data_IF_212238462741
#
_entry.id   IF_212238462741
#
_cell.length_a   1.000
_cell.length_b   1.000
_cell.length_c   1.000
_cell.angle_alpha   90.00
_cell.angle_beta   90.00
_cell.angle_gamma   90.00
#
_symmetry.space_group_name_H-M   'P 1'
#
loop_
_entity.id
_entity.type
_entity.pdbx_description
1 polymer ?
#
# COMPACT_ATOMS: atom_id res chain seq x y z
N UNK A 1 12.30 -6.86 6.38
CA UNK A 1 11.95 -7.93 5.45
C UNK A 1 10.83 -8.77 5.91
N UNK A 2 9.75 -8.53 5.24
CA UNK A 2 8.46 -9.42 5.57
C UNK A 2 7.75 -8.21 7.18
N UNK A 3 8.18 -7.50 7.29
CA UNK A 3 7.99 -6.25 8.46
C UNK A 3 6.67 -5.98 8.36
N UNK A 4 5.87 -5.38 8.78
CA UNK A 4 4.65 -4.16 8.40
C UNK A 4 5.02 -2.93 9.12
N UNK A 5 5.45 -1.76 8.43
CA UNK A 5 6.08 -0.45 8.77
C UNK A 5 4.52 0.82 9.05
N UNK A 6 4.54 1.62 9.61
CA UNK A 6 3.50 2.52 9.38
C UNK A 6 4.17 3.97 9.54
N UNK A 7 3.50 4.77 8.82
CA UNK A 7 3.57 6.38 8.59
C UNK A 7 2.75 7.18 9.31
N UNK A 8 3.11 7.97 10.04
CA UNK A 8 1.68 8.60 10.69
C UNK A 8 2.01 10.10 10.90
N UNK A 9 0.87 10.71 10.90
CA UNK A 9 1.34 12.40 11.26
C UNK A 9 0.05 13.25 10.63
N UNK A 10 0.41 14.54 10.90
CA UNK A 10 -1.20 15.41 10.78
C UNK A 10 -0.73 15.57 9.18
N UNK A 11 -2.01 15.92 8.32
CA UNK A 11 -1.85 16.73 7.03
C UNK A 11 -0.36 17.42 6.68
N UNK A 12 0.11 17.38 5.32
CA UNK A 12 1.18 18.30 5.67
C UNK A 12 2.61 18.20 6.25
N UNK A 13 2.29 16.89 7.24
CA UNK A 13 3.58 16.72 7.86
C UNK A 13 4.82 15.92 6.93
N UNK A 14 4.71 15.76 5.40
CA UNK A 14 5.40 15.43 5.31
C UNK A 14 5.44 13.82 4.28
N UNK A 15 4.46 13.30 4.89
CA UNK A 15 4.23 11.48 4.53
C UNK A 15 4.08 11.59 3.31
N UNK A 16 3.05 12.09 2.45
CA UNK A 16 3.42 11.67 0.98
C UNK A 16 4.15 12.19 0.13
N UNK A 17 5.79 13.11 0.52
CA UNK A 17 6.94 13.75 -0.07
C UNK A 17 8.11 12.67 0.44
N UNK A 18 7.75 12.03 1.71
CA UNK A 18 8.54 10.47 2.07
C UNK A 18 8.16 9.20 1.11
N UNK A 19 6.85 9.31 1.09
CA UNK A 19 6.79 7.87 -0.05
C UNK A 19 6.92 8.30 -1.24
N UNK A 20 7.25 9.19 -2.02
CA UNK A 20 7.49 9.87 -3.53
C UNK A 20 9.43 9.69 -3.41
N UNK A 21 9.86 9.85 -1.95
CA UNK A 21 11.35 9.61 -2.22
C UNK A 21 11.49 7.85 -2.31
N UNK A 22 10.88 6.86 -1.39
CA UNK A 22 10.93 6.08 -1.12
C UNK A 22 10.82 5.06 -2.65
N UNK A 23 10.00 5.31 -3.19
CA UNK A 23 9.80 4.76 -4.49
C UNK A 23 10.67 5.46 -5.65
N UNK A 24 10.95 6.86 -5.57
CA UNK A 24 12.29 6.97 -6.41
C UNK A 24 11.57 8.10 -7.59
N UNK A 25 10.46 8.23 -7.35
CA UNK A 25 9.87 9.41 -7.95
C UNK A 25 10.71 11.18 -7.89
N UNK A 26 11.20 11.26 -6.46
CA UNK A 26 12.13 12.63 -6.64
C UNK A 26 13.31 11.84 -5.50
N UNK A 27 14.44 12.73 -6.22
CA UNK A 27 15.86 12.31 -5.52
C UNK A 27 16.08 12.99 -4.34
N UNK A 28 16.69 12.23 -3.33
CA UNK A 28 17.01 13.52 -1.85
C UNK A 28 17.68 14.15 -2.27
N UNK A 29 17.84 15.75 -1.92
CA UNK A 29 18.36 16.81 -1.69
C UNK A 29 19.99 16.86 -0.97
N UNK A 30 19.85 15.53 0.37
CA UNK A 30 21.08 15.57 0.84
C UNK A 30 20.75 13.91 1.38
N UNK A 31 21.67 13.43 1.69
CA UNK A 31 21.56 12.24 2.18
C UNK A 31 21.68 11.02 1.25
N UNK A 32 21.39 9.75 2.13
CA UNK A 32 20.91 8.86 0.77
C UNK A 32 19.59 7.62 1.64
N UNK A 33 19.25 7.07 -0.09
CA UNK A 33 18.59 6.16 0.31
C UNK A 33 18.98 5.13 0.03
N UNK A 34 18.81 3.74 1.30
CA UNK A 34 19.66 2.58 0.96
C UNK A 34 18.40 1.74 0.41
N UNK A 35 18.87 0.50 -0.18
CA UNK A 35 18.05 -0.65 -0.10
C UNK A 35 18.93 -1.91 -0.29
N UNK A 36 18.69 -2.57 0.37
CA UNK A 36 19.73 -3.56 0.98
C UNK A 36 21.57 -3.01 1.15
N UNK A 37 21.39 -1.99 1.39
CA UNK A 37 22.91 -1.37 1.86
C UNK A 37 23.51 -0.42 0.71
N UNK A 38 22.65 -0.73 -0.25
CA UNK A 38 22.92 -0.02 -1.80
C UNK A 38 22.25 1.06 -1.81
N UNK A 39 23.31 2.22 -2.33
CA UNK A 39 22.33 3.46 -2.66
C UNK A 39 21.65 3.52 -3.94
N UNK A 40 20.15 4.10 -3.78
CA UNK A 40 19.28 4.15 -4.44
C UNK A 40 20.13 4.65 -5.74
N UNK A 41 20.67 5.36 -5.72
CA UNK A 41 21.31 6.69 -6.95
C UNK A 41 22.36 5.29 -8.05
N UNK A 42 23.12 4.19 -6.98
CA UNK A 42 23.81 2.79 -8.08
C UNK A 42 22.79 1.99 -8.80
N UNK A 43 21.15 1.99 -8.50
CA UNK A 43 20.28 1.33 -8.55
C UNK A 43 19.68 1.27 -10.19
N UNK A 44 19.70 0.40 -10.73
CA UNK A 44 18.84 0.54 -11.77
C UNK A 44 17.35 1.17 -10.97
N UNK A 45 17.05 1.88 -11.73
CA UNK A 45 15.71 2.43 -11.45
C UNK A 45 14.50 2.03 -11.86
N UNK A 46 14.62 1.56 -13.09
CA UNK A 46 13.20 0.65 -13.65
C UNK A 46 13.31 -0.56 -12.57
N UNK A 47 14.38 -1.70 -12.74
CA UNK A 47 14.13 -2.58 -12.05
C UNK A 47 13.66 -2.64 -10.25
N UNK A 48 14.12 -1.54 -9.76
CA UNK A 48 13.71 -1.32 -8.44
C UNK A 48 12.37 -0.58 -8.36
N UNK A 49 11.65 -0.23 -9.34
CA UNK A 49 10.48 0.15 -9.48
C UNK A 49 9.63 -1.54 -8.93
N UNK A 50 10.11 -1.85 -10.16
CA UNK A 50 9.35 -3.59 -10.14
C UNK A 50 9.51 -4.12 -8.87
N UNK A 51 10.34 -4.04 -7.96
CA UNK A 51 10.62 -4.22 -6.54
C UNK A 51 9.30 -3.71 -6.06
N UNK A 52 8.42 -2.81 -6.36
CA UNK A 52 7.96 -2.07 -5.12
C UNK A 52 6.18 -1.96 -5.74
N UNK A 53 5.94 -2.43 -5.44
CA UNK A 53 4.07 -2.29 -5.58
C UNK A 53 3.61 -0.93 -4.94
N UNK A 54 3.15 -0.09 -5.77
CA UNK A 54 2.31 1.04 -4.97
C UNK A 54 1.20 1.25 -5.31
N UNK A 55 0.16 1.30 -4.17
CA UNK A 55 -1.13 2.06 -3.83
C UNK A 55 -1.59 3.21 -3.42
N UNK A 56 -2.08 3.85 -4.43
CA UNK A 56 -2.19 5.60 -4.28
C UNK A 56 -3.31 6.03 -3.25
N UNK A 57 -3.73 6.70 -2.80
CA UNK A 57 -4.58 7.31 -2.40
C UNK A 57 -5.63 7.76 -3.41
N UNK A 58 -5.19 7.97 -4.63
CA UNK A 58 -6.36 8.40 -5.67
C UNK A 58 -6.46 6.84 -6.36
N UNK A 59 -7.51 6.07 -6.36
CA UNK A 59 -7.96 5.11 -6.70
C UNK A 59 -8.28 5.03 -8.34
N UNK A 60 -7.70 5.27 -8.95
CA UNK A 60 -8.17 5.31 -10.74
C UNK A 60 -7.87 3.97 -11.15
N UNK A 61 -8.49 3.63 -12.12
CA UNK A 61 -9.13 2.77 -12.99
C UNK A 61 -9.38 3.14 -14.23
N UNK A 62 -8.89 2.39 -15.27
CA UNK A 62 -8.22 2.69 -16.79
C UNK A 62 -9.78 1.77 -17.22
N UNK A 63 -10.45 2.72 -18.17
CA UNK A 63 -11.62 2.42 -19.03
C UNK A 63 -11.38 0.91 -19.67
N UNK A 64 -11.26 -0.02 -18.96
CA UNK A 64 -9.99 -1.21 -19.92
C UNK A 64 -10.92 -2.69 -19.36
N UNK A 65 -10.40 -3.71 -19.52
CA UNK A 65 -11.34 -5.01 -18.50
C UNK A 65 -10.36 -5.03 -17.52
N UNK A 66 -11.39 -5.72 -16.71
CA UNK A 66 -10.76 -5.88 -15.23
C UNK A 66 -9.22 -6.38 -15.09
N UNK A 67 -8.92 -7.49 -16.07
CA UNK A 67 -7.97 -8.28 -16.69
C UNK A 67 -6.49 -7.04 -16.76
N UNK A 68 -7.05 -6.10 -18.14
CA UNK A 68 -6.08 -5.28 -18.36
C UNK A 68 -5.47 -4.32 -17.39
N UNK A 69 -6.96 -4.33 -16.47
CA UNK A 69 -6.75 -3.20 -15.34
C UNK A 69 -5.40 -3.53 -14.28
N UNK A 70 -5.61 -5.03 -13.65
CA UNK A 70 -4.46 -5.59 -12.92
C UNK A 70 -3.07 -5.74 -13.81
N UNK A 71 -3.15 -6.12 -14.79
CA UNK A 71 -2.06 -6.72 -15.73
C UNK A 71 -1.01 -5.80 -16.46
N UNK A 72 -1.91 -4.71 -16.61
CA UNK A 72 -1.06 -3.72 -17.45
C UNK A 72 -0.80 -3.68 -18.79
N UNK A 73 0.54 -3.40 -18.78
CA UNK A 73 1.48 -4.04 -19.80
C UNK A 73 2.13 -5.05 -19.64
N UNK A 74 2.20 -5.94 -19.13
CA UNK A 74 2.68 -7.33 -19.16
C UNK A 74 1.57 -8.35 -19.74
N UNK A 75 2.03 -9.54 -19.35
CA UNK A 75 1.61 -10.63 -19.74
C UNK A 75 1.14 -11.53 -18.43
N UNK A 76 0.04 -12.44 -17.85
CA UNK A 76 0.09 -12.49 -16.78
C UNK A 76 -1.22 -14.18 -17.01
N UNK A 77 -0.52 -15.09 -16.68
CA UNK A 77 -1.30 -16.33 -17.06
C UNK A 77 -2.49 -16.33 -16.14
N UNK A 78 -3.47 -17.02 -16.75
CA UNK A 78 -4.96 -17.03 -16.10
C UNK A 78 -4.82 -17.73 -14.08
N UNK A 79 -3.72 -18.96 -13.91
CA UNK A 79 -3.43 -19.35 -13.25
C UNK A 79 -2.82 -18.29 -11.88
N UNK A 80 -1.96 -17.43 -12.86
CA UNK A 80 -1.23 -16.53 -11.61
C UNK A 80 -2.69 -14.95 -11.73
N UNK A 81 -2.99 -14.57 -12.42
CA UNK A 81 -4.29 -13.84 -12.13
C UNK A 81 -5.06 -14.08 -11.16
N UNK A 82 -5.57 -15.49 -11.03
CA UNK A 82 -6.27 -16.22 -10.11
C UNK A 82 -5.79 -16.01 -8.86
N UNK A 83 -4.50 -16.18 -8.80
CA UNK A 83 -3.53 -16.36 -7.36
C UNK A 83 -3.53 -15.13 -7.13
N UNK A 84 -3.12 -14.15 -7.50
CA UNK A 84 -3.09 -12.72 -7.06
C UNK A 84 -4.42 -12.20 -6.60
N UNK A 85 -5.81 -12.45 -7.65
CA UNK A 85 -6.95 -12.23 -7.16
C UNK A 85 -7.45 -13.07 -6.16
N UNK A 86 -7.27 -13.83 -5.51
CA UNK A 86 -7.36 -14.80 -4.14
C UNK A 86 -6.89 -14.13 -3.41
N UNK A 87 -5.52 -13.71 -3.65
CA UNK A 87 -4.96 -12.85 -2.31
C UNK A 87 -5.38 -12.02 -2.14
N UNK A 88 -6.14 -10.98 -2.69
CA UNK A 88 -6.57 -9.90 -2.33
C UNK A 88 -8.15 -10.12 -2.47
N UNK A 89 -8.54 -11.06 -2.32
CA UNK A 89 -10.37 -11.64 -1.70
C UNK A 89 -11.38 -10.91 -3.02
N UNK A 90 -10.78 -11.28 -4.59
CA UNK A 90 -11.92 -10.17 -5.29
C UNK A 90 -11.91 -11.32 -6.51
N UNK A 91 -11.16 -12.20 -6.82
CA UNK A 91 -11.65 -13.55 -7.43
C UNK A 91 -12.96 -14.32 -7.64
N UNK A 92 -13.81 -14.68 -6.29
CA UNK A 92 -14.94 -15.14 -6.26
C UNK A 92 -16.09 -13.98 -6.94
N UNK A 93 -16.24 -12.63 -6.37
CA UNK A 93 -16.68 -11.63 -6.90
C UNK A 93 -16.63 -11.34 -8.27
N UNK A 94 -15.31 -11.58 -8.77
CA UNK A 94 -15.24 -11.15 -10.51
C UNK A 94 -15.92 -12.21 -11.23
N UNK A 95 -15.94 -13.49 -10.41
CA UNK A 95 -15.84 -14.85 -11.32
C UNK A 95 -17.78 -14.44 -11.47
N UNK A 96 -17.76 -14.12 -10.79
CA UNK A 96 -19.75 -13.64 -10.55
C UNK A 96 -20.36 -13.16 -11.18
N UNK A 97 -19.35 -11.76 -11.79
CA UNK A 97 -19.60 -11.29 -13.18
C UNK A 97 -19.74 -11.87 -14.70
N UNK A 98 -20.91 -11.53 -15.12
CA UNK A 98 -21.07 -12.20 -16.33
C UNK A 98 -19.85 -12.19 -17.60
N UNK A 99 -19.21 -11.15 -17.57
CA UNK A 99 -18.02 -11.27 -17.92
C UNK A 99 -17.05 -11.94 -17.46
N UNK A 100 -16.61 -12.32 -16.05
CA UNK A 100 -15.98 -12.60 -15.11
C UNK A 100 -14.13 -11.50 -15.60
N UNK A 101 -12.90 -11.77 -15.56
CA UNK A 101 -12.10 -10.89 -16.29
C UNK A 101 -12.43 -9.74 -16.83
N UNK A 102 -12.90 -10.69 -18.02
CA UNK A 102 -12.83 -9.17 -19.08
C UNK A 102 -14.51 -8.67 -18.88
N UNK A 103 -15.09 -8.29 -17.83
CA UNK A 103 -15.46 -6.90 -17.10
C UNK A 103 -14.89 -5.92 -17.27
N UNK A 104 -15.24 -4.95 -18.38
CA UNK A 104 -15.23 -3.78 -19.00
C UNK A 104 -15.58 -2.99 -17.48
N UNK A 105 -14.28 -1.82 -16.81
CA UNK A 105 -14.44 -1.27 -16.03
C UNK A 105 -14.96 -0.03 -16.80
N UNK A 106 -16.09 0.83 -16.47
CA UNK A 106 -16.58 2.33 -16.90
C UNK A 106 -15.43 3.39 -16.31
N UNK A 107 -15.82 4.15 -16.68
CA UNK A 107 -15.12 5.30 -16.38
C UNK A 107 -14.80 5.55 -14.51
N UNK A 108 -13.77 6.14 -14.38
CA UNK A 108 -13.07 6.01 -13.18
C UNK A 108 -13.53 4.62 -12.02
N UNK A 109 -14.19 3.41 -12.51
CA UNK A 109 -14.74 2.64 -12.12
C UNK A 109 -15.73 2.63 -11.59
N UNK A 110 -16.95 3.30 -11.83
CA UNK A 110 -18.50 3.93 -11.60
C UNK A 110 -19.04 2.18 -11.29
N UNK A 111 -19.05 1.51 -11.99
CA UNK A 111 -19.51 -0.14 -12.12
C UNK A 111 -19.24 -1.00 -10.89
N UNK A 112 -17.77 -0.37 -10.11
CA UNK A 112 -17.33 -1.34 -9.44
C UNK A 112 -17.86 -0.78 -7.82
N UNK A 113 -17.85 -1.62 -6.50
CA UNK A 113 -17.86 -1.18 -5.54
C UNK A 113 -16.86 -0.29 -4.68
N UNK A 114 -16.46 0.60 -4.51
CA UNK A 114 -15.62 1.19 -3.68
C UNK A 114 -14.05 0.54 -2.93
N UNK A 115 -14.68 -0.84 -2.06
CA UNK A 115 -13.78 -2.00 -1.82
C UNK A 115 -13.52 -2.81 -2.71
N UNK A 116 -14.24 -3.03 -4.32
CA UNK A 116 -13.95 -3.96 -5.68
C UNK A 116 -12.70 -2.96 -6.20
N UNK A 117 -12.90 -2.00 -6.24
CA UNK A 117 -11.73 -0.86 -7.31
C UNK A 117 -10.80 -0.88 -5.98
N UNK A 118 -10.00 -1.18 -4.92
CA UNK A 118 -9.26 -0.67 -4.25
C UNK A 118 -9.21 -1.89 -4.24
N UNK A 119 -9.52 -3.57 -3.97
CA UNK A 119 -8.64 -4.62 -4.32
C UNK A 119 -8.46 -5.09 -5.78
N UNK A 120 -8.60 -4.15 -6.77
CA UNK A 120 -8.70 -4.53 -8.00
C UNK A 120 -6.76 -3.94 -8.17
N UNK A 121 -6.89 -2.46 -7.26
CA UNK A 121 -5.63 -1.99 -7.57
C UNK A 121 -4.24 -2.73 -6.92
N UNK A 122 -5.07 -3.24 -5.60
CA UNK A 122 -4.27 -4.26 -5.13
C UNK A 122 -3.79 -4.95 -5.72
N UNK A 123 -4.21 -5.78 -6.09
CA UNK A 123 -4.14 -6.77 -7.49
C UNK A 123 -3.22 -6.39 -8.32
N UNK A 124 -3.26 -4.97 -9.00
CA UNK A 124 -2.26 -4.52 -10.27
C UNK A 124 -1.22 -4.01 -9.38
N UNK A 125 -0.77 -3.94 -8.09
CA UNK A 125 -0.07 -3.84 -7.10
C UNK A 125 1.03 -5.05 -7.07
N UNK A 126 0.48 -6.05 -7.06
CA UNK A 126 1.18 -7.19 -6.93
C UNK A 126 1.44 -8.18 -8.03
N UNK A 127 1.47 -7.55 -8.96
CA UNK A 127 0.99 -8.50 -10.39
C UNK A 127 2.68 -8.13 -10.61
N UNK A 128 3.66 -7.57 -10.20
CA UNK A 128 4.94 -7.74 -10.54
C UNK A 128 5.38 -8.50 -9.26
N UNK A 129 5.24 -9.26 -8.80
CA UNK A 129 5.62 -10.42 -7.46
C UNK A 129 6.42 -9.14 -6.84
N UNK A 130 6.51 -7.94 -5.99
CA UNK A 130 7.02 -6.70 -5.27
C UNK A 130 7.76 -6.94 -4.30
N UNK A 131 8.60 -6.56 -3.84
CA UNK A 131 9.24 -6.90 -2.59
C UNK A 131 8.55 -6.72 -1.09
N UNK A 132 8.25 -5.62 -1.65
CA UNK A 132 7.70 -3.91 -0.64
C UNK A 132 6.17 -3.25 -1.32
N UNK A 133 5.70 -3.68 -1.00
CA UNK A 133 3.84 -2.79 -0.84
C UNK A 133 4.29 -1.32 0.40
N UNK A 134 3.46 -0.27 -1.26
CA UNK A 134 3.53 1.12 -0.21
C UNK A 134 2.14 1.47 -0.49
N UNK A 135 1.60 1.18 0.54
CA UNK A 135 0.03 1.59 0.76
C UNK A 135 -0.15 3.05 1.23
N UNK A 136 -0.73 3.86 0.09
CA UNK A 136 -0.65 5.41 0.70
C UNK A 136 -2.37 5.34 0.78
N UNK A 137 -2.89 5.56 2.19
CA UNK A 137 -3.89 5.61 2.39
C UNK A 137 -4.88 4.76 1.68
N UNK A 138 -5.06 3.85 1.18
CA UNK A 138 -5.18 2.22 0.17
C UNK A 138 -5.79 1.38 0.59
N UNK A 139 -6.11 1.70 2.40
CA UNK A 139 -7.37 0.44 2.72
C UNK A 139 -8.72 1.24 3.27
N UNK A 140 -8.55 2.67 3.07
CA UNK A 140 -9.97 3.19 3.01
C UNK A 140 -11.16 2.66 2.95
N UNK A 141 -11.49 1.87 1.93
CA UNK A 141 -12.85 1.40 1.44
C UNK A 141 -12.80 -0.07 1.87
N UNK A 142 -11.86 -0.73 2.30
CA UNK A 142 -11.65 -2.10 2.77
C UNK A 142 -12.37 -1.99 4.35
N UNK A 143 -13.22 -2.75 4.63
CA UNK A 143 -13.65 -3.56 5.83
C UNK A 143 -12.91 -4.33 6.87
N UNK A 144 -12.53 -3.83 8.19
CA UNK A 144 -11.53 -4.55 8.90
C UNK A 144 -11.21 -6.59 8.98
N UNK A 145 -12.49 -7.08 8.36
CA UNK A 145 -12.29 -8.49 7.90
C UNK A 145 -11.11 -8.29 6.82
N UNK A 146 -11.39 -7.78 5.78
CA UNK A 146 -10.92 -8.32 4.34
C UNK A 146 -9.39 -7.31 4.81
N UNK A 147 -9.49 -6.53 5.38
CA UNK A 147 -8.53 -5.62 5.32
C UNK A 147 -6.87 -6.65 6.31
N UNK A 148 -7.68 -7.11 7.58
CA UNK A 148 -6.93 -8.08 8.35
C UNK A 148 -6.48 -9.53 7.22
N UNK A 149 -7.60 -9.57 6.82
CA UNK A 149 -7.11 -11.48 6.03
C UNK A 149 -5.80 -10.67 4.70
N UNK A 150 -5.84 -10.06 4.10
CA UNK A 150 -4.94 -9.42 3.12
C UNK A 150 -3.88 -9.22 3.56
N UNK A 151 -3.72 -8.23 5.09
CA UNK A 151 -2.50 -7.95 5.52
C UNK A 151 -1.58 -9.19 5.96
N UNK A 152 -2.34 -10.65 6.49
CA UNK A 152 -2.13 -12.03 6.75
C UNK A 152 -1.60 -12.47 5.91
N UNK A 153 -1.95 -12.17 4.45
CA UNK A 153 -1.65 -12.96 3.18
C UNK A 153 -0.54 -11.98 2.67
N UNK A 154 -0.57 -11.09 2.84
CA UNK A 154 0.78 -10.39 2.40
C UNK A 154 2.10 -10.69 3.60
N UNK A 155 1.68 -10.85 4.83
CA UNK A 155 3.11 -11.59 5.88
C UNK A 155 3.73 -12.90 5.67
N UNK A 156 2.59 -13.82 5.46
CA UNK A 156 2.88 -14.74 4.97
C UNK A 156 3.25 -15.50 3.46
N UNK A 157 3.23 -14.66 2.09
CA UNK A 157 4.10 -13.80 1.13
C UNK A 157 5.36 -13.31 1.88
N UNK A 158 6.13 -13.08 2.78
CA UNK A 158 7.00 -12.50 3.02
C UNK A 158 6.90 -11.18 3.01
N UNK A 159 6.34 -10.52 2.57
CA UNK A 159 6.05 -8.71 1.20
C UNK A 159 6.06 -8.15 2.80
N UNK A 160 7.50 -7.03 2.35
CA UNK A 160 7.35 -5.58 3.25
C UNK A 160 6.04 -4.65 2.81
N UNK A 161 5.77 -4.28 4.38
CA UNK A 161 4.68 -3.37 3.95
C UNK A 161 5.10 -1.91 4.57
N UNK A 162 4.91 -1.01 3.35
CA UNK A 162 4.92 0.17 4.10
C UNK A 162 3.42 0.96 4.34
N UNK A 163 3.20 1.69 5.12
CA UNK A 163 1.31 1.89 5.05
C UNK A 163 2.14 3.56 6.02
N UNK A 164 1.20 4.58 4.91
CA UNK A 164 0.65 5.78 5.26
C UNK A 164 -0.80 5.87 5.78
N UNK A 165 -0.98 5.83 6.66
CA UNK A 165 -2.34 5.54 7.78
C UNK A 165 -3.09 6.85 7.80
N UNK A 166 -4.09 7.08 7.64
CA UNK A 166 -4.72 8.20 8.82
C UNK A 166 -5.48 7.30 9.56
N UNK A 167 -6.05 5.76 9.31
CA UNK A 167 -6.73 5.02 10.17
C UNK A 167 -5.92 4.26 11.38
N UNK A 168 -6.20 4.65 12.62
CA UNK A 168 -5.49 3.85 13.69
C UNK A 168 -5.92 2.45 13.36
N UNK A 169 -6.31 1.70 13.42
CA UNK A 169 -6.43 0.44 13.19
C UNK A 169 -5.57 -0.54 12.66
N UNK A 170 -5.66 0.45 11.10
CA UNK A 170 -4.34 -0.15 10.24
C UNK A 170 -2.95 -0.15 10.57
N UNK A 171 -2.63 0.57 11.54
CA UNK A 171 -1.30 0.81 12.21
C UNK A 171 -1.03 0.17 13.42
N UNK A 172 -1.56 0.05 14.23
CA UNK A 172 -1.93 -0.72 15.72
C UNK A 172 -0.46 -1.96 15.37
N UNK A 173 -0.67 -2.95 14.60
CA UNK A 173 -0.15 -4.31 14.23
C UNK A 173 1.19 -3.95 13.82
N UNK A 174 1.38 -2.87 13.50
CA UNK A 174 3.13 -2.84 12.71
C UNK A 174 3.93 -2.91 13.41
N UNK A 175 4.93 -3.76 13.44
CA UNK A 175 6.47 -3.29 13.76
C UNK A 175 7.09 -2.44 14.34
N UNK A 176 6.53 -1.22 13.38
CA UNK A 176 7.57 0.08 13.96
C UNK A 176 6.57 0.83 12.64
N UNK A 177 6.28 1.89 14.39
CA UNK A 177 5.39 3.37 13.72
C UNK A 177 6.80 4.52 13.42
N UNK A 178 6.56 5.12 13.07
CA UNK A 178 7.09 6.50 12.24
C UNK A 178 6.36 7.53 12.78
N UNK A 179 6.55 8.41 13.74
CA UNK A 179 5.48 9.60 13.92
C UNK A 179 6.19 10.56 13.08
N UNK A 180 5.68 11.43 12.06
CA UNK A 180 6.14 12.87 11.32
C UNK A 180 5.51 13.70 11.81
N UNK A 181 5.97 15.35 12.10
CA UNK A 181 5.78 16.55 11.83
C UNK A 181 6.72 17.18 11.08
N UNK A 182 6.42 18.14 10.39
CA UNK A 182 7.11 19.43 9.66
C UNK A 182 7.94 18.95 9.01
N UNK A 183 8.06 17.32 8.25
CA UNK A 183 8.99 17.11 7.72
C UNK A 183 9.94 16.26 8.49
N UNK A 184 10.07 16.15 9.40
CA UNK A 184 10.77 15.37 10.38
C UNK A 184 10.06 13.93 10.98
N UNK A 185 11.20 13.22 11.37
CA UNK A 185 10.41 11.70 12.51
C UNK A 185 10.88 12.24 13.64
N UNK A 186 9.76 12.39 14.13
CA UNK A 186 9.52 13.08 15.81
C UNK A 186 9.53 12.02 16.53
N UNK A 187 9.29 10.81 16.30
CA UNK A 187 8.86 9.70 17.17
C UNK A 187 9.03 8.73 16.31
N UNK A 188 9.75 7.24 17.18
CA UNK A 188 9.37 6.08 16.47
C UNK A 188 9.29 5.41 17.72
N UNK A 189 8.70 4.23 17.30
CA UNK A 189 8.50 2.72 18.00
C UNK A 189 7.44 1.71 18.19
N UNK A 190 6.82 0.80 18.30
CA UNK A 190 5.50 -0.02 18.58
C UNK A 190 4.46 1.05 19.23
N UNK A 191 3.29 0.27 18.79
CA UNK A 191 2.32 1.03 19.01
C UNK A 191 2.27 1.18 20.89
N UNK A 192 2.52 0.42 21.31
CA UNK A 192 2.52 -0.14 22.89
C UNK A 192 3.73 1.39 23.57
N UNK A 193 4.91 0.95 23.15
CA UNK A 193 5.73 2.65 23.49
C UNK A 193 5.34 3.77 22.89
N UNK A 194 4.83 4.14 21.94
CA UNK A 194 3.96 5.61 21.44
C UNK A 194 2.97 5.52 22.67
N UNK A 195 2.12 5.09 22.85
CA UNK A 195 1.23 5.38 23.64
C UNK A 195 1.67 5.37 25.09
N UNK A 196 2.81 4.92 25.64
CA UNK A 196 3.31 5.07 26.92
C UNK A 196 4.32 6.65 26.98
N UNK A 197 4.57 6.99 25.60
CA UNK A 197 5.14 8.58 26.07
C UNK A 197 4.20 9.35 26.49
N UNK A 198 5.34 10.02 26.95
CA UNK A 198 4.55 11.70 28.32
C UNK A 198 4.74 12.31 27.36
N UNK A 199 3.27 13.04 26.66
CA UNK A 199 3.37 14.06 25.81
C UNK A 199 3.15 13.47 24.33
N UNK A 200 3.08 12.38 24.19
CA UNK A 200 3.40 11.70 22.93
C UNK A 200 2.59 12.56 21.96
N UNK A 201 3.29 12.72 20.46
CA UNK A 201 2.48 13.53 19.29
C UNK A 201 1.63 12.25 18.86
N UNK A 202 2.30 11.03 18.75
CA UNK A 202 1.38 9.48 18.52
C UNK A 202 -0.01 9.34 19.88
N UNK A 203 0.54 9.53 20.63
CA UNK A 203 -0.97 9.56 21.37
C UNK A 203 -2.18 10.44 21.32
N UNK A 204 -1.30 11.94 21.15
CA UNK A 204 -2.36 12.66 20.76
C UNK A 204 -3.17 12.46 19.54
N UNK A 205 -2.36 12.07 18.07
CA UNK A 205 -3.37 11.62 16.72
C UNK A 205 -4.34 10.67 17.44
N UNK A 206 -3.65 9.93 17.90
CA UNK A 206 -4.79 8.43 18.54
C UNK A 206 -5.94 9.02 19.20
N UNK A 207 -5.73 9.92 19.93
CA UNK A 207 -7.01 10.36 21.15
C UNK A 207 -7.81 10.95 20.22
N UNK A 208 -7.03 11.85 18.95
CA UNK A 208 -7.85 12.91 18.29
C UNK A 208 -8.69 12.23 17.20
N UNK A 209 -8.63 10.97 16.65
CA UNK A 209 -9.19 10.22 15.93
C UNK A 209 -10.28 9.61 16.26
N UNK A 210 -10.31 9.57 17.67
CA UNK A 210 -11.26 8.56 18.57
C UNK A 210 -12.02 9.42 19.26
#
# INVERSE_FOLDING_TARGET
>A
KGEKVAIVGSSGSGKSTLSKLLIGLFPASSGSILFDDLDYNLLDKQYLRQQIGIVPQDMTLFNKTIYENIAGDISVSEEEMTKICKLVNIHDEIMEMPMGYNTLVSEMGMNLSGGQRQRIILARALVKKPKIILLDEATSYLDNVNEKEIMQKFKEQNITIIVIAHRLSTIIDSNQIFVMDKGEIVEQGSHTELLNMKNGLYKKLYQTDY
#
